data_IF_942596419247
#
_entry.id   IF_942596419247
#
_cell.length_a   1.000
_cell.length_b   1.000
_cell.length_c   1.000
_cell.angle_alpha   90.00
_cell.angle_beta   90.00
_cell.angle_gamma   90.00
#
_symmetry.space_group_name_H-M   'P 1'
#
loop_
_entity.id
_entity.type
_entity.pdbx_description
1 polymer ?
#
# COMPACT_ATOMS: atom_id res chain seq x y z
N UNK A 1 12.98 9.00 -20.77
CA UNK A 1 13.51 9.99 -20.07
C UNK A 1 11.91 10.97 -19.48
N UNK A 2 11.41 11.72 -20.30
CA UNK A 2 10.09 12.50 -19.42
C UNK A 2 9.32 11.36 -18.96
N UNK A 3 8.92 10.23 -19.34
CA UNK A 3 8.06 9.30 -18.46
C UNK A 3 8.71 8.96 -17.32
N UNK A 4 10.12 8.70 -17.42
CA UNK A 4 10.40 8.33 -15.95
C UNK A 4 10.66 9.76 -14.87
N UNK A 5 10.91 10.60 -15.42
CA UNK A 5 10.72 11.74 -14.49
C UNK A 5 9.10 12.43 -13.83
N UNK A 6 8.17 12.02 -14.57
CA UNK A 6 7.01 11.93 -13.97
C UNK A 6 6.29 11.73 -12.48
N UNK A 7 6.79 10.57 -12.10
CA UNK A 7 6.34 9.96 -10.60
C UNK A 7 7.17 11.49 -9.95
N UNK A 8 8.48 11.78 -10.25
CA UNK A 8 8.81 12.44 -9.10
C UNK A 8 8.66 14.32 -9.51
N UNK A 9 8.36 14.61 -10.51
CA UNK A 9 7.13 15.70 -10.81
C UNK A 9 6.08 15.66 -10.00
N UNK A 10 5.17 14.77 -10.05
CA UNK A 10 3.85 14.54 -9.41
C UNK A 10 3.98 14.43 -7.64
N UNK A 11 4.94 13.83 -7.59
CA UNK A 11 5.17 13.83 -5.99
C UNK A 11 5.52 15.31 -5.63
N UNK A 12 6.41 16.09 -5.94
CA UNK A 12 6.60 17.30 -5.61
C UNK A 12 5.45 18.19 -6.01
N UNK A 13 4.74 18.16 -7.02
CA UNK A 13 3.82 19.24 -6.66
C UNK A 13 2.43 18.87 -6.22
N UNK A 14 2.21 17.44 -5.54
CA UNK A 14 1.45 17.28 -4.51
C UNK A 14 1.88 18.03 -3.36
N UNK A 15 3.69 17.55 -2.81
CA UNK A 15 3.73 18.00 -1.70
C UNK A 15 3.56 19.88 -1.41
N UNK A 16 3.97 20.43 -2.50
CA UNK A 16 3.45 21.46 -2.69
C UNK A 16 1.78 21.83 -2.30
N UNK A 17 1.12 21.45 -3.20
CA UNK A 17 -0.26 21.34 -2.91
C UNK A 17 -0.63 21.60 -1.49
N UNK A 18 -0.28 19.83 -1.05
CA UNK A 18 -0.62 19.52 0.87
C UNK A 18 -0.33 20.92 1.35
N UNK A 19 1.27 21.14 1.43
CA UNK A 19 1.49 22.03 2.51
C UNK A 19 0.59 23.61 1.96
N UNK A 20 0.22 24.06 1.13
CA UNK A 20 -0.32 24.96 0.83
C UNK A 20 -2.20 24.88 1.24
N UNK A 21 -2.58 23.98 1.13
CA UNK A 21 -3.93 23.50 1.43
C UNK A 21 -3.92 22.73 2.78
N UNK A 22 -3.53 21.86 3.51
CA UNK A 22 -3.52 21.35 4.73
C UNK A 22 -3.56 22.37 5.88
N UNK A 23 -3.17 23.63 5.52
CA UNK A 23 -3.01 24.72 6.68
C UNK A 23 -4.44 25.34 6.26
N UNK A 24 -4.60 25.62 5.35
CA UNK A 24 -6.14 26.42 5.67
C UNK A 24 -7.10 25.82 6.26
N UNK A 25 -7.23 24.04 5.49
CA UNK A 25 -8.48 23.50 5.93
C UNK A 25 -8.26 22.96 7.68
N UNK A 26 -6.65 22.72 8.42
CA UNK A 26 -6.90 22.80 9.54
C UNK A 26 -7.55 24.45 9.81
N UNK A 27 -7.22 25.54 9.66
CA UNK A 27 -7.52 26.61 10.74
C UNK A 27 -8.90 26.63 10.06
N UNK A 28 -9.21 26.53 8.42
CA UNK A 28 -11.09 26.24 9.06
C UNK A 28 -11.18 25.45 9.55
N UNK A 29 -11.09 23.96 9.87
CA UNK A 29 -11.67 23.26 10.43
C UNK A 29 -11.54 23.68 12.21
N UNK A 30 -10.76 24.16 12.67
CA UNK A 30 -10.61 24.53 14.33
C UNK A 30 -11.85 25.78 14.43
N UNK A 31 -11.31 26.75 13.30
CA UNK A 31 -12.70 27.92 13.36
C UNK A 31 -14.38 27.92 13.50
N UNK A 32 -14.60 26.71 12.34
CA UNK A 32 -15.54 25.78 12.84
C UNK A 32 -16.34 25.11 14.12
N UNK A 33 -14.85 24.55 14.59
CA UNK A 33 -15.16 23.96 15.99
C UNK A 33 -15.62 25.14 16.99
N UNK A 34 -14.99 26.40 16.92
CA UNK A 34 -15.54 26.76 17.65
C UNK A 34 -16.58 27.52 17.58
N UNK A 35 -17.36 27.69 16.44
CA UNK A 35 -18.09 28.68 15.75
C UNK A 35 -19.92 27.20 16.71
N UNK A 36 -19.30 26.17 16.12
CA UNK A 36 -20.44 24.89 16.63
C UNK A 36 -20.14 24.70 18.01
N UNK A 37 -19.68 24.78 19.08
CA UNK A 37 -19.27 25.10 20.63
C UNK A 37 -20.39 26.51 21.07
N UNK A 38 -19.83 27.63 20.38
CA UNK A 38 -20.46 28.64 20.66
C UNK A 38 -22.39 28.93 20.22
N UNK A 39 -22.47 28.03 18.97
CA UNK A 39 -24.05 27.93 19.30
C UNK A 39 -24.57 26.69 20.00
N UNK A 40 -23.81 25.49 20.13
CA UNK A 40 -24.33 24.78 21.26
C UNK A 40 -24.53 24.68 22.76
N UNK A 41 -23.44 25.57 22.73
CA UNK A 41 -23.19 25.65 24.24
C UNK A 41 -22.51 24.37 25.07
N UNK A 42 -22.42 23.06 24.05
CA UNK A 42 -22.06 21.72 24.83
C UNK A 42 -20.10 22.06 24.67
N UNK A 43 -19.31 21.94 25.21
CA UNK A 43 -18.02 22.23 25.52
C UNK A 43 -17.28 20.37 24.48
N UNK A 44 -18.19 19.83 24.64
CA UNK A 44 -17.85 18.05 23.51
C UNK A 44 -17.65 18.26 22.41
N UNK A 45 -18.38 19.42 21.50
CA UNK A 45 -18.74 19.61 20.61
C UNK A 45 -17.89 20.42 19.87
N UNK A 46 -16.85 20.59 20.64
CA UNK A 46 -15.40 21.26 20.11
C UNK A 46 -14.83 20.63 20.10
N UNK A 47 -14.98 19.46 20.10
CA UNK A 47 -13.34 18.47 19.93
C UNK A 47 -13.89 17.68 18.77
N UNK A 48 -14.94 17.20 18.61
CA UNK A 48 -15.80 16.40 17.94
C UNK A 48 -15.08 16.44 16.32
N UNK A 49 -14.94 17.86 15.27
CA UNK A 49 -14.38 17.92 14.35
C UNK A 49 -12.64 18.05 14.62
N UNK A 50 -11.96 18.26 15.39
CA UNK A 50 -10.26 17.82 15.36
C UNK A 50 -10.44 16.51 15.85
N UNK A 51 -11.03 15.77 16.03
CA UNK A 51 -11.05 14.06 16.25
C UNK A 51 -11.34 13.57 14.88
N UNK A 52 -12.32 14.19 14.19
CA UNK A 52 -12.54 13.46 13.06
C UNK A 52 -11.44 13.73 12.21
N UNK A 53 -10.86 14.80 12.19
CA UNK A 53 -9.66 15.26 11.40
C UNK A 53 -8.35 14.08 11.68
N UNK A 54 -8.75 14.07 13.34
CA UNK A 54 -7.15 12.76 13.52
C UNK A 54 -7.77 11.61 12.46
N UNK A 55 -8.67 10.81 13.23
CA UNK A 55 -8.92 10.13 12.23
C UNK A 55 -8.59 10.03 10.93
N UNK A 56 -9.43 11.02 10.26
CA UNK A 56 -9.11 10.87 8.66
C UNK A 56 -7.66 11.05 8.66
N UNK A 57 -6.90 11.81 9.65
CA UNK A 57 -5.58 11.59 8.79
C UNK A 57 -4.91 10.33 8.96
N UNK A 58 -5.19 9.83 10.72
CA UNK A 58 -4.90 8.19 10.52
C UNK A 58 -5.26 7.37 9.42
N UNK A 59 -5.96 7.16 8.51
CA UNK A 59 -6.83 7.02 7.68
C UNK A 59 -6.13 7.00 6.48
N UNK A 60 -5.37 8.27 5.89
CA UNK A 60 -4.53 8.36 5.14
C UNK A 60 -3.32 8.04 5.47
N UNK A 61 -2.75 8.05 6.81
CA UNK A 61 -1.46 7.65 7.00
C UNK A 61 -1.41 6.07 7.26
N UNK A 62 -2.36 5.44 7.16
CA UNK A 62 -2.15 3.75 7.01
C UNK A 62 -2.13 3.42 5.21
N UNK A 63 -2.65 4.26 4.47
CA UNK A 63 -3.02 4.47 2.66
C UNK A 63 -1.07 4.49 2.71
N UNK A 64 -0.77 5.32 3.29
CA UNK A 64 0.25 5.98 2.92
C UNK A 64 1.80 4.35 3.35
N UNK A 65 1.53 4.15 4.52
CA UNK A 65 2.12 2.83 4.94
C UNK A 65 2.14 1.81 4.01
N UNK A 66 1.23 1.53 3.63
CA UNK A 66 0.79 0.12 2.56
C UNK A 66 1.22 0.38 1.25
N UNK A 67 1.32 1.71 0.89
CA UNK A 67 2.19 2.03 -0.15
C UNK A 67 3.33 1.78 -0.24
N UNK A 68 4.11 1.97 0.71
CA UNK A 68 5.48 2.05 1.35
C UNK A 68 5.34 0.58 1.43
N UNK A 69 5.21 -0.49 2.03
CA UNK A 69 5.21 -1.89 2.08
C UNK A 69 4.76 -2.77 0.71
N UNK A 70 4.27 -1.70 -0.15
CA UNK A 70 4.60 -2.84 -1.38
C UNK A 70 5.19 -2.51 -2.22
N UNK A 71 5.93 -0.87 -2.22
CA UNK A 71 6.86 -0.51 -2.73
C UNK A 71 8.41 -1.12 -2.30
N UNK A 72 8.24 -1.71 -0.61
CA UNK A 72 9.42 -2.28 -0.53
C UNK A 72 9.46 -3.97 -1.12
N UNK A 73 8.47 -4.56 -0.91
CA UNK A 73 7.71 -5.68 -1.83
C UNK A 73 8.17 -5.77 -2.97
N UNK A 74 8.01 -4.72 -3.91
CA UNK A 74 8.68 -4.85 -5.20
C UNK A 74 10.08 -4.85 -5.18
N UNK A 75 10.54 -3.62 -4.63
CA UNK A 75 12.58 -3.58 -4.53
C UNK A 75 12.97 -5.05 -3.71
N UNK A 76 12.06 -5.77 -2.95
CA UNK A 76 12.75 -6.92 -2.54
C UNK A 76 12.90 -8.35 -3.78
N UNK A 77 11.26 -7.68 -4.20
CA UNK A 77 11.21 -8.49 -5.66
C UNK A 77 12.86 -8.73 -6.43
N UNK A 78 12.83 -7.40 -6.79
CA UNK A 78 13.94 -6.67 -7.57
C UNK A 78 15.29 -7.09 -7.11
N UNK A 79 15.17 -7.28 -5.79
CA UNK A 79 16.69 -7.19 -5.58
C UNK A 79 17.27 -8.40 -5.00
N UNK A 80 15.98 -9.41 -4.73
CA UNK A 80 16.56 -11.01 -3.67
C UNK A 80 15.65 -12.16 -4.96
N UNK A 81 14.41 -11.94 -5.68
CA UNK A 81 13.47 -12.63 -5.99
C UNK A 81 14.11 -13.70 -6.56
N UNK A 82 14.95 -13.80 -7.55
CA UNK A 82 15.95 -14.52 -7.66
C UNK A 82 16.41 -15.97 -7.22
N UNK A 83 16.92 -14.99 -5.98
CA UNK A 83 17.41 -16.31 -4.67
C UNK A 83 16.21 -16.82 -3.91
N UNK A 84 15.02 -16.18 -4.06
CA UNK A 84 13.67 -16.53 -3.52
C UNK A 84 13.95 -17.47 -4.16
N UNK A 85 13.07 -18.01 -5.46
CA UNK A 85 12.95 -18.72 -6.97
C UNK A 85 13.55 -19.79 -6.59
N UNK A 86 15.39 -19.80 -6.40
CA UNK A 86 15.98 -21.10 -6.23
C UNK A 86 15.70 -21.57 -4.61
N UNK A 87 14.75 -20.91 -3.58
CA UNK A 87 14.59 -21.92 -2.60
C UNK A 87 12.83 -21.87 -2.41
N UNK A 88 11.94 -21.69 -3.35
CA UNK A 88 10.65 -21.74 -3.53
C UNK A 88 9.72 -22.89 -4.02
N UNK A 89 10.77 -23.06 -5.39
CA UNK A 89 10.51 -23.50 -6.61
C UNK A 89 11.25 -24.18 -7.53
N UNK A 90 11.18 -25.67 -7.84
CA UNK A 90 12.31 -25.99 -9.08
C UNK A 90 12.09 -25.67 -10.21
N UNK A 91 10.86 -24.72 -11.17
CA UNK A 91 10.78 -23.83 -12.06
C UNK A 91 11.91 -22.88 -11.91
N UNK A 92 12.44 -22.67 -13.08
CA UNK A 92 13.38 -21.39 -13.56
C UNK A 92 12.32 -20.06 -14.22
N UNK A 93 12.84 -19.55 -14.42
CA UNK A 93 12.45 -17.82 -15.12
C UNK A 93 10.60 -17.80 -14.91
N UNK A 94 10.42 -17.39 -13.52
CA UNK A 94 9.27 -17.10 -12.82
C UNK A 94 9.34 -15.54 -12.65
N UNK A 95 7.84 -15.42 -12.38
CA UNK A 95 8.00 -13.78 -12.21
C UNK A 95 8.38 -13.14 -11.02
N UNK A 96 9.76 -13.86 -10.05
CA UNK A 96 10.19 -13.94 -9.55
C UNK A 96 11.60 -12.62 -9.46
N UNK A 97 11.98 -11.92 -9.14
CA UNK A 97 13.13 -10.67 -9.77
C UNK A 97 12.25 -10.04 -10.47
N UNK A 98 11.27 -9.90 -10.90
CA UNK A 98 10.39 -9.13 -11.85
C UNK A 98 9.99 -7.72 -11.16
N UNK A 99 10.50 -6.43 -11.65
CA UNK A 99 10.16 -5.43 -10.78
C UNK A 99 8.57 -4.97 -10.80
N UNK A 100 7.74 -5.44 -11.80
CA UNK A 100 6.42 -4.93 -11.43
C UNK A 100 5.54 -5.67 -10.93
N UNK A 101 6.04 -6.42 -10.25
CA UNK A 101 5.33 -7.35 -9.30
C UNK A 101 5.88 -7.94 -8.10
N UNK A 102 4.37 -7.97 -6.76
CA UNK A 102 5.48 -8.10 -5.81
C UNK A 102 6.00 -9.50 -5.30
N UNK A 103 6.66 -10.01 -4.48
CA UNK A 103 6.80 -11.64 -4.17
C UNK A 103 5.93 -12.15 -3.68
N UNK A 104 4.90 -11.34 -3.41
CA UNK A 104 3.78 -12.37 -2.22
C UNK A 104 2.67 -12.53 -3.53
N UNK A 105 2.35 -11.99 -4.60
CA UNK A 105 1.92 -12.22 -6.19
C UNK A 105 2.57 -13.06 -6.77
N UNK A 106 4.42 -12.81 -6.92
CA UNK A 106 4.54 -14.46 -7.74
C UNK A 106 4.97 -15.31 -7.08
N UNK A 107 4.97 -15.35 -5.71
CA UNK A 107 4.15 -16.88 -4.99
C UNK A 107 3.17 -17.39 -5.18
N UNK A 108 2.15 -16.33 -5.24
CA UNK A 108 0.96 -16.63 -5.36
C UNK A 108 0.38 -17.44 -6.72
N UNK A 109 0.80 -17.16 -7.49
CA UNK A 109 0.48 -17.85 -8.96
C UNK A 109 1.54 -19.28 -9.08
N UNK A 110 2.60 -19.09 -8.62
CA UNK A 110 3.59 -20.08 -8.54
C UNK A 110 2.63 -21.39 -7.45
N UNK A 111 1.76 -21.13 -6.59
CA UNK A 111 0.62 -21.50 -5.66
C UNK A 111 -0.43 -22.22 -6.27
N UNK A 112 -1.20 -21.45 -7.12
CA UNK A 112 -1.71 -21.60 -7.74
C UNK A 112 -1.68 -22.55 -8.73
N UNK A 113 -0.59 -22.43 -9.37
CA UNK A 113 0.30 -23.29 -10.93
C UNK A 113 0.57 -24.59 -9.84
N UNK A 114 0.38 -24.98 -8.45
CA UNK A 114 1.00 -25.61 -7.75
C UNK A 114 1.98 -26.43 -8.43
N UNK A 115 3.57 -25.25 -8.63
CA UNK A 115 4.73 -25.18 -8.73
C UNK A 115 5.55 -25.00 -7.69
N UNK A 116 5.15 -24.88 -6.39
CA UNK A 116 5.97 -24.35 -4.98
C UNK A 116 5.99 -25.76 -4.65
N UNK A 117 7.49 -26.22 -4.07
CA UNK A 117 8.20 -26.97 -3.09
C UNK A 117 7.53 -26.69 -1.63
N UNK A 118 8.10 -27.34 -1.18
CA UNK A 118 7.73 -27.43 0.56
C UNK A 118 7.89 -26.64 1.37
N UNK A 119 9.33 -25.72 0.70
CA UNK A 119 9.70 -24.52 1.40
C UNK A 119 9.27 -23.60 1.17
N UNK A 120 8.39 -22.89 0.16
CA UNK A 120 7.82 -22.36 -0.34
C UNK A 120 6.24 -22.28 -0.25
N UNK A 121 5.47 -23.67 0.08
CA UNK A 121 4.63 -23.91 0.66
C UNK A 121 4.79 -23.06 2.62
N UNK A 122 5.41 -23.67 2.72
CA UNK A 122 5.91 -23.45 4.09
C UNK A 122 5.93 -21.35 4.70
N UNK A 123 6.92 -21.07 3.33
CA UNK A 123 6.90 -19.53 3.69
C UNK A 123 5.23 -18.78 3.13
N UNK A 124 4.88 -19.64 2.07
CA UNK A 124 3.48 -18.56 1.94
C UNK A 124 2.31 -18.53 3.10
N UNK A 125 3.10 -19.83 3.73
CA UNK A 125 1.71 -20.39 4.81
C UNK A 125 2.24 -19.32 5.85
N UNK A 126 3.77 -18.86 6.17
CA UNK A 126 4.41 -17.71 7.00
C UNK A 126 3.20 -16.53 6.85
N UNK A 127 3.46 -16.21 5.22
CA UNK A 127 3.03 -14.93 5.04
C UNK A 127 1.18 -15.22 5.45
N UNK A 128 0.40 -15.79 5.20
CA UNK A 128 -0.42 -16.30 5.19
C UNK A 128 -1.18 -15.80 7.23
N UNK A 129 -0.31 -15.95 8.23
CA UNK A 129 -0.41 -16.35 9.16
C UNK A 129 -0.01 -14.32 10.10
N UNK A 130 0.56 -14.00 9.21
CA UNK A 130 1.28 -12.55 9.02
C UNK A 130 0.12 -11.22 8.60
N UNK A 131 -0.51 -11.26 7.56
CA UNK A 131 -1.13 -10.49 6.92
C UNK A 131 -2.87 -11.09 7.15
N UNK A 132 -2.97 -12.26 5.93
CA UNK A 132 -4.38 -12.80 6.21
C UNK A 132 -4.37 -14.12 4.94
N UNK A 133 -5.37 -15.07 5.52
CA UNK A 133 -5.75 -16.01 4.64
C UNK A 133 -5.45 -15.66 3.20
N UNK A 134 -4.79 -17.01 2.35
CA UNK A 134 -4.44 -16.82 1.79
C UNK A 134 -4.23 -15.79 0.33
N UNK A 135 -3.36 -14.94 1.63
CA UNK A 135 -2.16 -13.68 1.21
C UNK A 135 -2.13 -13.70 -0.29
N UNK A 136 -1.15 -14.78 -0.74
CA UNK A 136 -0.25 -14.97 -1.78
C UNK A 136 -1.24 -15.27 -2.98
N UNK A 137 -2.09 -15.56 -2.79
CA UNK A 137 -3.19 -15.79 -4.00
C UNK A 137 -3.96 -14.48 -4.00
N UNK A 138 -4.21 -14.25 -3.58
CA UNK A 138 -4.86 -12.65 -3.27
C UNK A 138 -4.31 -11.53 -3.84
N UNK A 139 -2.80 -11.33 -3.28
CA UNK A 139 -1.86 -10.33 -3.79
C UNK A 139 -2.00 -10.88 -5.58
N UNK A 140 -1.72 -11.91 -6.00
CA UNK A 140 -1.59 -12.50 -7.24
C UNK A 140 -2.89 -11.54 -8.21
N UNK A 141 -4.30 -12.67 -7.58
CA UNK A 141 -5.48 -12.25 -8.18
C UNK A 141 -5.66 -10.17 -8.27
N UNK A 142 -5.25 -9.69 -7.46
CA UNK A 142 -5.59 -7.81 -7.72
C UNK A 142 -4.30 -7.52 -8.18
N UNK A 143 -3.08 -8.65 -8.44
CA UNK A 143 -1.97 -8.10 -9.53
C UNK A 143 -2.52 -8.15 -11.42
N UNK A 144 -3.45 -9.06 -11.19
CA UNK A 144 -3.79 -9.13 -12.41
C UNK A 144 -5.24 -8.91 -12.95
N UNK A 145 -6.28 -8.21 -12.07
CA UNK A 145 -7.00 -7.08 -11.90
C UNK A 145 -6.65 -5.87 -12.57
N UNK A 146 -5.50 -5.52 -11.88
CA UNK A 146 -4.69 -4.28 -11.94
C UNK A 146 -3.94 -4.02 -13.57
N UNK A 147 -3.66 -5.46 -14.06
CA UNK A 147 -2.71 -5.52 -15.62
C UNK A 147 -4.12 -5.36 -16.53
N UNK A 148 -5.38 -5.95 -16.03
CA UNK A 148 -6.17 -6.18 -17.38
C UNK A 148 -7.10 -4.45 -17.49
N UNK A 149 -6.69 -4.06 -16.36
CA UNK A 149 -7.44 -2.13 -16.16
C UNK A 149 -6.03 -1.45 -17.00
N UNK A 150 -5.07 -2.08 -17.55
CA UNK A 150 -3.99 -1.27 -18.02
C UNK A 150 -3.83 -1.47 -19.70
N UNK A 151 -4.34 -2.51 -20.07
CA UNK A 151 -4.85 -2.84 -21.24
C UNK A 151 -5.52 -2.17 -22.17
#
# INVERSE_FOLDING_TARGET
>A
MKKELTPLILFLSAFILFGLLSGVGIIATYILGLLYFWKSRNFLKMFTLPFMLIYQLWNACKYVLYSLAVGLDLLGNVAVGELIELLVTDKRNTLLGKGNITISASLGKLQLEKELNKRGLKFSKLLDKIFEQNHCILAYLKYTENENKTK
#
